data_IF_839194215031
#
_entry.id   IF_839194215031
#
_cell.length_a   1.000
_cell.length_b   1.000
_cell.length_c   1.000
_cell.angle_alpha   90.00
_cell.angle_beta   90.00
_cell.angle_gamma   90.00
#
_symmetry.space_group_name_H-M   'P 1'
#
loop_
_entity.id
_entity.type
_entity.pdbx_description
1 polymer ?
#
# COMPACT_ATOMS: atom_id res chain seq x y z
N UNK A 1 5.78 -22.32 19.86
CA UNK A 1 5.24 -21.24 19.24
C UNK A 1 6.15 -20.26 18.56
N UNK A 2 6.61 -20.20 17.53
CA UNK A 2 7.63 -18.92 16.63
C UNK A 2 7.76 -17.87 17.34
N UNK A 3 8.99 -17.29 17.83
CA UNK A 3 9.45 -16.01 17.46
C UNK A 3 8.56 -14.83 16.75
N UNK A 4 7.95 -14.03 16.78
CA UNK A 4 7.58 -13.21 16.20
C UNK A 4 8.98 -12.39 15.49
N UNK A 5 9.71 -12.51 16.16
CA UNK A 5 10.92 -11.49 15.74
C UNK A 5 11.86 -12.26 14.35
N UNK A 6 12.07 -14.15 14.71
CA UNK A 6 12.47 -14.66 13.80
C UNK A 6 11.27 -14.81 12.55
N UNK A 7 10.19 -14.63 12.56
CA UNK A 7 9.26 -15.03 11.70
C UNK A 7 9.09 -13.93 10.81
N UNK A 8 9.58 -12.70 11.04
CA UNK A 8 9.69 -11.20 10.58
C UNK A 8 10.91 -11.27 9.57
N UNK A 9 11.79 -11.95 10.33
CA UNK A 9 13.39 -12.87 10.01
C UNK A 9 13.28 -13.18 8.85
N UNK A 10 12.64 -14.34 9.16
CA UNK A 10 12.28 -15.37 7.91
C UNK A 10 11.43 -14.87 6.70
N UNK A 11 10.65 -14.28 6.74
CA UNK A 11 9.51 -13.78 6.04
C UNK A 11 10.26 -12.74 5.12
N UNK A 12 10.94 -12.26 5.60
CA UNK A 12 12.14 -10.76 5.08
C UNK A 12 12.77 -11.04 4.05
N UNK A 13 12.98 -12.51 4.18
CA UNK A 13 14.03 -13.04 3.00
C UNK A 13 13.45 -13.38 2.26
N UNK A 14 12.00 -13.62 1.54
CA UNK A 14 11.35 -13.88 0.51
C UNK A 14 11.12 -12.50 -0.02
N UNK A 15 11.17 -12.49 -1.24
CA UNK A 15 11.39 -10.80 -2.54
C UNK A 15 10.26 -10.92 -2.53
N UNK A 16 9.47 -9.84 -2.33
CA UNK A 16 8.52 -9.16 -2.67
C UNK A 16 8.65 -7.71 -3.17
N UNK A 17 7.53 -7.44 -4.24
CA UNK A 17 7.47 -6.37 -4.62
C UNK A 17 6.76 -5.16 -3.81
N UNK A 18 7.05 -4.14 -3.33
CA UNK A 18 5.94 -3.03 -2.67
C UNK A 18 5.64 -2.60 -3.23
N UNK A 19 3.90 -2.21 -2.03
CA UNK A 19 2.84 -1.51 -3.23
C UNK A 19 2.31 -0.57 -1.94
N UNK A 20 2.01 1.00 -2.66
CA UNK A 20 0.69 1.91 -2.10
C UNK A 20 -0.56 1.60 -2.84
N UNK A 21 -1.54 0.75 -1.24
CA UNK A 21 -2.74 0.68 -1.86
C UNK A 21 -3.07 2.40 -1.45
N UNK A 22 -4.28 3.09 -2.38
CA UNK A 22 -4.37 4.07 -1.65
C UNK A 22 -5.81 4.48 -2.26
N UNK A 23 -6.59 5.14 -1.55
CA UNK A 23 -8.10 5.81 -1.96
C UNK A 23 -8.70 7.21 -1.46
N UNK A 24 -9.60 7.81 -1.67
CA UNK A 24 -9.83 9.32 -1.25
C UNK A 24 -10.95 8.59 0.90
N UNK A 25 -10.61 9.23 1.44
CA UNK A 25 -11.03 9.37 2.39
C UNK A 25 -12.86 10.39 2.05
N UNK A 26 -13.36 10.12 2.89
CA UNK A 26 -14.64 10.99 2.87
C UNK A 26 -14.24 12.65 2.79
N UNK A 27 -13.43 13.21 2.74
CA UNK A 27 -13.19 14.63 2.60
C UNK A 27 -12.69 14.44 1.09
N UNK A 28 -12.18 13.66 0.74
CA UNK A 28 -11.97 13.57 -1.06
C UNK A 28 -10.36 13.17 -0.53
N UNK A 29 -9.64 13.27 0.72
CA UNK A 29 -8.10 13.23 0.64
C UNK A 29 -7.54 12.01 0.34
N UNK A 30 -6.45 12.21 -0.35
CA UNK A 30 -6.10 10.75 -0.58
C UNK A 30 -5.42 10.13 1.09
N UNK A 31 -5.57 9.20 1.17
CA UNK A 31 -5.06 7.98 1.66
C UNK A 31 -4.69 7.00 1.40
N UNK A 32 -3.53 6.32 2.10
CA UNK A 32 -2.18 5.39 1.24
C UNK A 32 -1.86 4.66 2.86
N UNK A 33 -1.72 3.51 2.25
CA UNK A 33 -0.88 2.21 3.25
C UNK A 33 -0.19 1.68 2.57
N UNK A 34 1.07 1.41 3.11
CA UNK A 34 2.54 0.23 2.28
C UNK A 34 2.14 -1.11 2.30
N UNK A 35 1.73 -1.82 1.75
CA UNK A 35 1.24 -3.84 1.54
C UNK A 35 2.74 -4.32 0.43
N UNK A 36 2.59 -5.73 1.38
CA UNK A 36 3.40 -5.80 0.49
C UNK A 36 2.88 -7.74 0.33
N UNK A 37 1.88 -7.32 1.08
CA UNK A 37 1.13 -8.75 1.17
C UNK A 37 -0.23 -8.45 0.33
N UNK A 38 0.14 -8.45 -1.05
CA UNK A 38 -0.16 -8.33 -2.69
C UNK A 38 -0.34 -9.52 -3.28
N UNK A 39 -1.51 -10.27 -4.20
CA UNK A 39 -1.55 -10.87 -5.06
C UNK A 39 -2.49 -11.29 -6.30
N UNK A 40 -1.95 -11.41 -7.38
CA UNK A 40 -2.93 -11.42 -7.85
C UNK A 40 -3.74 -13.04 -7.77
N UNK A 41 -5.02 -13.27 -8.29
CA UNK A 41 -5.93 -14.08 -7.64
C UNK A 41 -6.23 -15.15 -8.87
N UNK A 42 -7.17 -13.96 -10.03
CA UNK A 42 -7.20 -14.63 -11.18
C UNK A 42 -7.33 -13.32 -12.28
N UNK A 43 -6.90 -14.42 -13.61
CA UNK A 43 -6.84 -13.40 -14.82
C UNK A 43 -8.02 -13.17 -14.95
N UNK A 44 -9.00 -14.14 -15.59
CA UNK A 44 -10.46 -14.03 -15.85
C UNK A 44 -11.45 -14.18 -14.84
N UNK A 45 -12.41 -13.60 -14.21
CA UNK A 45 -12.51 -12.29 -14.14
C UNK A 45 -11.01 -11.80 -13.42
N UNK A 46 -10.41 -10.96 -13.93
CA UNK A 46 -9.37 -10.04 -13.63
C UNK A 46 -9.51 -9.80 -11.18
N UNK A 47 -8.78 -10.52 -10.98
CA UNK A 47 -8.67 -10.17 -9.12
C UNK A 47 -7.38 -10.30 -8.81
N UNK A 48 -7.24 -8.98 -7.49
CA UNK A 48 -6.49 -9.45 -6.91
C UNK A 48 -6.69 -9.59 -5.14
N UNK A 49 -5.52 -10.07 -4.68
CA UNK A 49 -5.93 -9.39 -3.43
C UNK A 49 -5.18 -8.89 -2.13
N UNK A 50 -5.32 -8.43 -1.16
CA UNK A 50 -4.31 -7.67 -0.26
C UNK A 50 -5.03 -7.42 0.95
N UNK A 51 -3.57 -8.29 1.76
CA UNK A 51 -4.34 -8.73 3.37
C UNK A 51 -3.65 -7.55 4.04
N UNK A 52 -4.52 -6.75 4.62
CA UNK A 52 -4.50 -5.55 5.78
C UNK A 52 -4.55 -6.20 6.68
N UNK A 53 -3.68 -5.47 7.83
CA UNK A 53 -3.78 -5.94 9.49
C UNK A 53 -5.34 -4.97 9.68
N UNK A 54 -5.59 -5.47 10.68
CA UNK A 54 -7.19 -5.00 11.36
C UNK A 54 -6.72 -3.74 11.71
N UNK A 55 -6.01 -3.78 12.39
CA UNK A 55 -5.19 -2.33 13.20
C UNK A 55 -5.05 -1.43 12.69
N UNK A 56 -5.17 -1.22 11.19
CA UNK A 56 -4.98 -0.24 10.08
C UNK A 56 -6.10 0.70 10.30
N UNK A 57 -5.21 1.80 10.57
CA UNK A 57 -6.47 2.94 10.23
C UNK A 57 -6.67 3.32 9.02
N UNK A 58 -6.07 2.88 8.14
CA UNK A 58 -6.94 2.86 6.56
C UNK A 58 -7.45 2.24 5.77
N UNK A 59 -7.39 1.10 6.55
CA UNK A 59 -8.69 0.00 6.37
C UNK A 59 -10.06 0.37 6.21
N UNK A 60 -10.47 0.66 7.37
CA UNK A 60 -11.84 1.02 7.00
C UNK A 60 -11.96 2.72 5.87
N UNK A 61 -11.09 3.57 5.64
CA UNK A 61 -11.33 3.96 4.63
C UNK A 61 -11.47 3.28 2.87
N UNK A 62 -10.41 2.31 2.94
CA UNK A 62 -10.71 1.87 1.79
C UNK A 62 -12.08 0.67 1.56
N UNK A 63 -12.63 0.27 2.76
CA UNK A 63 -13.97 -0.34 2.80
C UNK A 63 -15.06 0.68 2.34
N UNK A 64 -14.92 1.55 2.86
CA UNK A 64 -16.02 2.54 2.94
C UNK A 64 -15.56 3.74 1.12
N UNK A 65 -14.57 3.55 0.87
CA UNK A 65 -14.47 3.89 -0.48
C UNK A 65 -15.32 2.87 -1.46
N UNK A 66 -15.01 1.70 -1.29
CA UNK A 66 -15.61 0.74 -2.25
C UNK A 66 -14.63 0.60 -3.08
N UNK A 67 -13.06 1.14 -3.73
CA UNK A 67 -12.85 1.00 -4.42
C UNK A 67 -11.20 1.81 -4.31
N UNK A 68 -10.14 1.12 -4.66
CA UNK A 68 -8.99 1.49 -4.71
C UNK A 68 -8.09 1.45 -5.56
N UNK A 69 -6.56 2.16 -5.49
CA UNK A 69 -5.69 1.97 -6.28
C UNK A 69 -4.20 1.07 -5.33
N UNK A 70 -3.71 0.89 -7.06
CA UNK A 70 -2.52 -0.17 -6.13
C UNK A 70 -1.26 0.50 -7.08
N UNK A 71 -0.20 1.12 -6.23
CA UNK A 71 0.96 1.48 -6.61
C UNK A 71 1.87 0.52 -6.46
N UNK A 72 2.76 0.36 -7.39
CA UNK A 72 4.23 -1.06 -7.41
C UNK A 72 5.22 0.43 -7.31
N UNK A 73 6.01 0.19 -6.35
CA UNK A 73 7.08 1.10 -5.91
C UNK A 73 7.73 0.69 -6.65
N UNK A 74 9.02 1.71 -6.99
CA UNK A 74 10.42 1.32 -7.15
C UNK A 74 11.47 1.46 -6.57
N UNK A 75 12.39 0.83 -6.55
CA UNK A 75 13.81 0.55 -5.69
C UNK A 75 13.89 1.67 -4.93
N UNK A 76 14.24 2.95 -5.49
CA UNK A 76 14.10 3.95 -5.11
C UNK A 76 13.12 4.84 -4.40
N UNK A 77 12.45 4.48 -4.16
CA UNK A 77 11.70 4.58 -3.75
C UNK A 77 11.00 4.24 -1.99
N UNK A 78 11.92 3.97 -1.46
CA UNK A 78 12.06 3.68 0.50
C UNK A 78 11.83 4.38 1.05
N UNK A 79 11.72 5.79 0.58
CA UNK A 79 11.53 6.75 1.37
C UNK A 79 9.32 7.12 1.41
N UNK A 80 8.85 6.53 0.58
CA UNK A 80 7.21 6.32 0.51
C UNK A 80 7.10 4.92 1.12
N UNK A 81 7.29 4.27 1.04
CA UNK A 81 7.12 2.81 1.24
C UNK A 81 7.27 3.40 3.16
N UNK A 82 8.59 3.59 3.82
CA UNK A 82 8.23 4.29 5.15
C UNK A 82 7.59 5.20 5.58
N UNK A 83 6.94 5.99 4.72
CA UNK A 83 5.91 7.38 4.87
C UNK A 83 4.64 6.42 5.15
N UNK A 84 4.50 5.79 4.22
CA UNK A 84 2.86 5.16 4.27
C UNK A 84 2.57 3.84 4.92
N UNK A 85 3.88 3.41 5.79
CA UNK A 85 4.23 2.30 6.76
C UNK A 85 3.52 3.22 8.28
N UNK A 86 3.94 4.62 8.64
CA UNK A 86 3.66 5.13 9.21
C UNK A 86 4.53 5.87 10.12
N UNK A 87 5.68 5.76 9.22
CA UNK A 87 6.91 6.46 9.81
C UNK A 87 7.00 7.80 8.62
N UNK A 88 6.01 8.80 9.23
CA UNK A 88 6.66 9.53 8.07
C UNK A 88 8.08 10.57 8.00
N UNK A 89 8.06 10.87 6.56
CA UNK A 89 9.70 11.38 6.42
C UNK A 89 10.14 12.75 5.89
N UNK A 90 10.43 13.37 7.09
CA UNK A 90 10.67 15.07 6.72
C UNK A 90 10.75 15.27 5.24
N UNK A 91 10.55 16.51 4.93
CA UNK A 91 10.90 16.93 3.11
C UNK A 91 10.67 15.95 2.13
N UNK A 92 9.98 14.59 2.42
CA UNK A 92 9.66 13.83 1.61
C UNK A 92 8.41 14.58 0.89
N UNK A 93 8.48 14.90 -0.54
CA UNK A 93 7.07 15.01 -1.40
C UNK A 93 6.40 14.26 -1.74
N UNK A 94 4.97 13.95 -1.50
CA UNK A 94 3.92 13.07 -1.94
C UNK A 94 3.01 13.92 -2.82
N UNK A 95 3.35 13.05 -3.60
CA UNK A 95 2.14 13.17 -5.15
C UNK A 95 1.35 11.97 -5.28
N UNK A 96 0.20 12.27 -5.67
CA UNK A 96 -1.23 11.10 -6.22
C UNK A 96 -1.48 11.92 -7.44
N UNK A 97 -2.32 10.87 -8.24
CA UNK A 97 -2.46 11.48 -9.41
C UNK A 97 -4.00 10.33 -9.23
N UNK A 98 -4.78 11.29 -9.99
CA UNK A 98 -6.21 10.66 -9.98
C UNK A 98 -6.45 9.92 -11.11
N UNK A 99 -7.03 8.89 -11.21
CA UNK A 99 -7.44 7.51 -12.41
C UNK A 99 -8.54 6.89 -11.62
N UNK A 100 -9.54 6.60 -12.45
CA UNK A 100 -10.76 5.82 -12.14
C UNK A 100 -11.19 6.15 -10.82
N UNK A 101 -11.04 7.52 -10.47
CA UNK A 101 -11.46 7.53 -9.12
C UNK A 101 -10.81 7.67 -8.09
N UNK A 102 -9.81 6.86 -7.74
CA UNK A 102 -8.54 7.15 -6.69
C UNK A 102 -7.41 7.64 -7.23
N UNK A 103 -6.89 7.51 -6.32
CA UNK A 103 -5.75 8.39 -6.20
C UNK A 103 -4.12 7.44 -6.43
N UNK A 104 -3.43 7.50 -7.16
CA UNK A 104 -2.36 6.87 -7.54
C UNK A 104 -1.11 7.11 -7.05
N UNK A 105 -0.23 6.84 -5.84
CA UNK A 105 1.01 7.56 -5.53
C UNK A 105 2.08 7.65 -7.04
N UNK A 106 2.55 8.49 -7.00
CA UNK A 106 2.92 8.84 -8.14
C UNK A 106 4.53 8.21 -8.21
N UNK A 107 4.66 7.71 -9.07
CA UNK A 107 6.77 7.37 -9.76
C UNK A 107 7.34 8.52 -10.29
N UNK A 108 8.14 8.98 -9.78
CA UNK A 108 9.12 10.55 -9.87
C UNK A 108 10.28 9.66 -10.96
N UNK A 109 10.27 9.27 -12.11
CA UNK A 109 11.18 8.83 -12.42
C UNK A 109 12.34 9.95 -13.38
#
# INVERSE_FOLDING_TARGET
MIDPTEFRRTLGRFATGVTVVSAYDEGGNPRGLTANAFMSVSLDPPLVLVSLDNRSRTKPVLERAGRYGVSVLAEEQRALSDHFAGRPQEGLEIAFEERAGVPLSLIHI
#
